data_IF_388818453526
#
_entry.id   IF_388818453526
#
_cell.length_a   1.000
_cell.length_b   1.000
_cell.length_c   1.000
_cell.angle_alpha   90.00
_cell.angle_beta   90.00
_cell.angle_gamma   90.00
#
_symmetry.space_group_name_H-M   'P 1'
#
loop_
_entity.id
_entity.type
_entity.pdbx_description
1 polymer ?
#
# COMPACT_ATOMS: atom_id res chain seq x y z
N UNK A 1 19.60 7.04 7.48
CA UNK A 1 17.68 7.49 7.93
C UNK A 1 17.20 8.39 6.88
N UNK A 2 17.98 8.57 5.46
CA UNK A 2 17.00 9.57 4.81
C UNK A 2 16.48 7.89 3.79
N UNK A 3 17.33 7.05 3.53
CA UNK A 3 16.46 5.93 2.76
C UNK A 3 14.97 5.60 3.28
N UNK A 4 14.87 5.34 4.65
CA UNK A 4 13.48 5.00 5.46
C UNK A 4 12.24 6.09 5.03
N UNK A 5 13.00 7.46 5.14
CA UNK A 5 11.51 8.18 4.75
C UNK A 5 11.00 8.36 3.29
N UNK A 6 12.07 7.96 2.54
CA UNK A 6 11.85 7.85 1.28
C UNK A 6 10.97 6.69 1.15
N UNK A 7 11.38 5.67 1.51
CA UNK A 7 10.41 4.39 1.50
C UNK A 7 9.09 4.14 2.00
N UNK A 8 8.81 5.23 3.13
CA UNK A 8 7.60 5.50 3.86
C UNK A 8 7.03 6.52 2.79
N UNK A 9 6.89 7.20 2.15
CA UNK A 9 6.79 8.28 1.04
C UNK A 9 5.90 7.38 0.14
N UNK A 10 7.33 6.50 -0.82
CA UNK A 10 6.79 5.88 -2.07
C UNK A 10 5.72 4.75 -1.35
N UNK A 11 5.47 4.66 0.02
CA UNK A 11 4.66 3.42 0.25
C UNK A 11 3.34 3.93 0.39
N UNK A 12 3.17 5.23 0.93
CA UNK A 12 1.68 6.59 0.54
C UNK A 12 1.68 6.59 -0.83
N UNK A 13 2.76 6.66 -1.51
CA UNK A 13 2.15 7.19 -3.03
C UNK A 13 1.67 5.84 -3.85
N UNK A 14 2.20 4.80 -3.50
CA UNK A 14 1.78 2.80 -3.80
C UNK A 14 0.46 2.93 -3.38
N UNK A 15 0.40 2.99 -1.83
CA UNK A 15 -1.27 2.58 -1.59
C UNK A 15 -2.27 3.46 -2.23
N UNK A 16 -2.20 4.79 -2.56
CA UNK A 16 -2.53 5.63 -3.37
C UNK A 16 -3.10 5.22 -4.77
N UNK A 17 -1.92 5.18 -5.65
CA UNK A 17 -1.57 4.36 -6.77
C UNK A 17 -2.90 2.55 -7.07
N UNK A 18 -2.68 2.13 -6.11
CA UNK A 18 -3.63 1.03 -6.04
C UNK A 18 -4.65 0.79 -5.58
N UNK A 19 -5.37 2.18 -4.86
CA UNK A 19 -6.34 2.86 -4.95
C UNK A 19 -6.94 2.89 -6.29
N UNK A 20 -6.19 4.54 -6.98
CA UNK A 20 -6.67 4.52 -8.01
C UNK A 20 -6.97 3.99 -8.82
N UNK A 21 -5.76 2.77 -9.22
CA UNK A 21 -6.13 1.60 -10.34
C UNK A 21 -6.67 0.43 -9.70
N UNK A 22 -7.51 0.55 -8.52
CA UNK A 22 -9.00 -0.11 -8.31
C UNK A 22 -9.65 -0.92 -9.65
N UNK A 23 -10.62 1.01 -9.98
CA UNK A 23 -11.53 0.49 -10.88
C UNK A 23 -10.87 -0.30 -12.12
N UNK A 24 -9.26 -0.45 -12.73
CA UNK A 24 -8.88 -1.74 -13.74
C UNK A 24 -8.62 -2.65 -13.09
N UNK A 25 -7.89 -3.05 -12.39
CA UNK A 25 -7.39 -4.53 -11.29
C UNK A 25 -8.22 -4.95 -10.72
N UNK A 26 -9.43 -4.04 -10.40
CA UNK A 26 -10.62 -4.92 -9.41
C UNK A 26 -10.04 -5.10 -8.06
N UNK A 27 -8.68 -4.29 -7.72
CA UNK A 27 -8.36 -4.58 -6.06
C UNK A 27 -8.24 -3.38 -5.61
N UNK A 28 -9.07 -3.24 -4.09
CA UNK A 28 -9.59 -1.90 -3.84
C UNK A 28 -8.90 -2.15 -2.05
N UNK A 29 -7.59 -1.91 -1.93
CA UNK A 29 -7.18 -1.97 -0.40
C UNK A 29 -8.16 -0.65 0.32
N UNK A 30 -8.70 -1.36 1.71
CA UNK A 30 -9.37 -0.25 2.21
C UNK A 30 -8.46 1.00 3.10
N UNK A 31 -8.86 2.01 3.39
CA UNK A 31 -7.71 3.46 3.64
C UNK A 31 -7.76 2.99 4.99
N UNK A 32 -7.44 2.39 5.97
CA UNK A 32 -7.64 2.28 7.61
C UNK A 32 -6.25 3.01 8.15
N UNK A 33 -6.25 3.51 9.60
CA UNK A 33 -5.15 3.23 10.14
C UNK A 33 -4.08 2.53 9.95
N UNK A 34 -4.25 1.25 9.66
CA UNK A 34 -3.33 -0.10 10.16
C UNK A 34 -2.88 -0.08 8.74
N UNK A 35 -3.41 0.35 7.30
CA UNK A 35 -2.93 0.68 6.25
C UNK A 35 -1.92 1.33 6.02
N UNK A 36 -2.30 2.58 6.47
CA UNK A 36 -1.86 4.05 6.54
C UNK A 36 -0.40 3.59 7.17
N UNK A 37 -0.31 2.91 8.34
CA UNK A 37 0.85 2.62 9.35
C UNK A 37 1.82 2.08 8.63
N UNK A 38 1.04 0.33 8.34
CA UNK A 38 1.76 -0.18 7.26
C UNK A 38 2.55 0.23 5.92
N UNK A 39 2.09 1.35 5.20
CA UNK A 39 2.49 1.87 4.08
C UNK A 39 3.51 2.69 4.27
N UNK A 40 3.25 3.38 5.91
CA UNK A 40 4.90 4.56 5.74
C UNK A 40 5.85 3.44 6.50
N UNK A 41 5.38 2.61 7.44
CA UNK A 41 6.27 1.83 8.22
C UNK A 41 7.49 0.74 7.28
N UNK A 42 6.85 0.26 6.42
CA UNK A 42 7.01 -0.97 5.41
C UNK A 42 7.45 -0.20 4.23
N UNK A 43 6.99 0.49 3.82
CA UNK A 43 7.16 1.18 2.06
C UNK A 43 6.61 0.57 1.72
N UNK A 44 7.06 0.12 0.27
CA UNK A 44 6.36 -0.51 -1.23
C UNK A 44 5.58 -1.62 -0.42
N UNK A 45 7.32 -2.78 0.16
CA UNK A 45 6.82 -4.20 0.08
C UNK A 45 5.89 -4.00 1.04
N UNK A 46 5.48 -3.10 1.78
CA UNK A 46 4.14 -3.26 3.08
C UNK A 46 2.73 -2.90 1.91
N UNK A 47 2.93 -2.67 1.20
CA UNK A 47 1.65 -2.36 0.40
C UNK A 47 1.33 -3.47 -0.63
N UNK A 48 2.74 -3.96 -1.12
CA UNK A 48 2.83 -5.06 -1.79
C UNK A 48 2.22 -6.22 -0.97
N UNK A 49 2.42 -6.45 0.00
CA UNK A 49 1.82 -8.10 0.84
C UNK A 49 0.27 -7.66 1.16
N UNK A 50 0.05 -5.97 0.97
CA UNK A 50 -1.42 -5.85 1.40
C UNK A 50 -1.94 -6.62 0.12
N UNK A 51 -1.64 -5.99 -1.22
CA UNK A 51 -2.10 -6.44 -2.20
C UNK A 51 -2.37 -8.03 -2.42
N UNK A 52 -0.91 -8.20 -2.33
CA UNK A 52 -1.27 -10.06 -1.96
C UNK A 52 -2.65 -10.67 -1.66
N UNK A 53 -2.35 -10.66 0.21
CA UNK A 53 -3.49 -10.72 0.80
C UNK A 53 -4.77 -10.49 0.59
N UNK A 54 -5.02 -8.70 -0.09
CA UNK A 54 -6.11 -8.93 -0.32
C UNK A 54 -6.93 -9.78 -1.85
N UNK A 55 -5.73 -9.30 -2.70
CA UNK A 55 -6.25 -10.89 -3.87
C UNK A 55 -6.44 -12.06 -3.49
N UNK A 56 -6.36 -12.76 -2.36
CA UNK A 56 -5.78 -14.06 -2.64
C UNK A 56 -7.09 -14.29 -1.39
N UNK A 57 -7.31 -13.69 -0.33
CA UNK A 57 -8.60 -13.42 0.60
C UNK A 57 -9.73 -12.91 -0.09
N UNK A 58 -9.96 -12.40 -1.35
CA UNK A 58 -10.70 -12.19 -2.21
C UNK A 58 -11.64 -13.67 -2.64
#
# INVERSE_FOLDING_TARGET
>A
MKSFIFSGVLGFAALAAVNLTAQYTGVALAVTRLSVAVSGLLGVPGVTLMVILNTILL
#
